data_IF_339421518749
#
_entry.id   IF_339421518749
#
_cell.length_a   1.000
_cell.length_b   1.000
_cell.length_c   1.000
_cell.angle_alpha   90.00
_cell.angle_beta   90.00
_cell.angle_gamma   90.00
#
_symmetry.space_group_name_H-M   'P 1'
#
loop_
_entity.id
_entity.type
_entity.pdbx_description
1 polymer ?
#
# COMPACT_ATOMS: atom_id res chain seq x y z
N UNK A 1 71.84 -5.75 14.86
CA UNK A 1 70.13 -4.82 14.30
C UNK A 1 69.12 -5.27 15.32
N UNK A 2 69.04 -5.78 16.84
CA UNK A 2 67.88 -5.85 17.41
C UNK A 2 67.50 -5.33 18.59
N UNK A 3 68.83 -4.51 18.88
CA UNK A 3 68.64 -3.44 19.99
C UNK A 3 67.92 -2.15 19.92
N UNK A 4 67.47 -1.93 18.98
CA UNK A 4 66.68 -0.42 18.64
C UNK A 4 64.93 -0.66 18.65
N UNK A 5 64.87 -2.02 18.39
CA UNK A 5 63.54 -2.34 17.95
C UNK A 5 62.69 -2.50 19.21
N UNK A 6 63.53 -3.03 19.96
CA UNK A 6 63.24 -3.10 21.58
C UNK A 6 62.45 -1.72 22.52
N UNK A 7 63.87 -1.76 22.40
CA UNK A 7 63.44 0.68 22.65
C UNK A 7 62.59 0.93 22.72
N UNK A 8 62.13 0.89 21.14
CA UNK A 8 60.67 2.12 20.66
C UNK A 8 59.31 1.04 20.77
N UNK A 9 59.29 -0.33 21.28
CA UNK A 9 58.09 -0.71 21.82
C UNK A 9 57.83 -0.27 23.39
N UNK A 10 58.68 -0.34 24.25
CA UNK A 10 58.70 -0.18 25.83
C UNK A 10 58.17 1.32 25.77
N UNK A 11 59.03 2.33 25.23
CA UNK A 11 58.42 3.44 24.66
C UNK A 11 56.49 3.77 24.42
N UNK A 12 56.40 2.90 23.50
CA UNK A 12 54.65 2.63 22.92
C UNK A 12 53.98 2.34 23.83
N UNK A 13 54.03 1.51 24.62
CA UNK A 13 53.35 1.34 25.70
C UNK A 13 53.34 1.66 26.91
N UNK A 14 54.43 2.46 26.90
CA UNK A 14 54.48 3.95 28.61
C UNK A 14 53.17 5.03 28.15
N UNK A 15 52.92 5.19 26.75
CA UNK A 15 52.43 5.81 26.20
C UNK A 15 50.63 5.79 26.47
N UNK A 16 49.98 4.80 26.73
CA UNK A 16 49.05 3.82 26.92
C UNK A 16 48.54 3.99 28.50
N UNK A 17 48.76 3.92 29.14
CA UNK A 17 48.64 4.45 30.85
C UNK A 17 48.46 5.59 31.39
N UNK A 18 48.40 6.63 30.87
CA UNK A 18 47.97 7.76 31.81
C UNK A 18 46.67 8.06 32.39
N UNK A 19 45.93 7.71 33.98
CA UNK A 19 44.50 8.36 33.85
C UNK A 19 44.02 9.88 33.74
N UNK A 20 43.34 9.89 32.54
CA UNK A 20 42.68 11.40 32.44
C UNK A 20 41.71 11.67 33.27
N UNK A 21 42.11 12.78 34.26
CA UNK A 21 41.33 13.51 35.39
C UNK A 21 39.70 13.73 34.74
N UNK A 22 38.99 13.59 35.21
CA UNK A 22 37.63 14.27 35.09
C UNK A 22 37.36 15.56 36.28
N UNK A 23 37.32 16.31 35.44
CA UNK A 23 36.23 17.51 35.64
C UNK A 23 36.60 18.60 34.83
N UNK A 24 36.09 18.78 33.52
CA UNK A 24 35.70 20.53 32.91
C UNK A 24 34.35 19.79 32.34
N UNK A 25 33.15 20.62 32.96
CA UNK A 25 32.13 20.62 32.47
C UNK A 25 31.54 22.16 32.23
N UNK A 26 32.16 22.43 31.04
CA UNK A 26 31.54 23.73 30.36
C UNK A 26 30.09 23.39 29.57
N UNK A 27 29.02 24.27 30.29
CA UNK A 27 28.05 24.30 30.11
C UNK A 27 27.81 24.94 28.29
N UNK A 28 27.46 24.00 27.38
CA UNK A 28 26.74 24.02 26.28
C UNK A 28 25.25 24.12 26.22
N UNK A 29 24.58 25.43 26.46
CA UNK A 29 23.38 25.75 25.87
C UNK A 29 22.82 24.84 25.25
N UNK A 30 21.83 24.36 25.27
CA UNK A 30 20.73 22.76 24.27
C UNK A 30 20.52 24.37 23.08
N UNK A 31 20.63 24.10 21.69
CA UNK A 31 19.69 24.70 21.42
C UNK A 31 18.26 23.85 20.64
N UNK A 32 17.23 24.53 20.97
CA UNK A 32 15.64 24.12 20.24
C UNK A 32 15.80 23.26 19.41
N UNK A 33 15.49 22.42 19.96
CA UNK A 33 15.21 20.72 18.39
C UNK A 33 13.32 21.61 18.47
N UNK A 34 13.15 22.53 17.77
CA UNK A 34 12.25 22.60 17.02
C UNK A 34 11.41 21.92 15.76
N UNK A 35 11.18 20.45 16.05
CA UNK A 35 10.46 19.67 15.51
C UNK A 35 9.67 18.63 16.55
N UNK A 36 8.66 19.29 17.36
CA UNK A 36 7.40 18.51 18.06
C UNK A 36 6.80 17.35 17.53
N UNK A 37 7.48 16.70 17.97
CA UNK A 37 6.47 15.01 17.87
C UNK A 37 4.98 15.18 18.49
N UNK A 38 4.16 16.21 18.21
CA UNK A 38 3.13 15.89 18.62
C UNK A 38 2.14 14.86 18.55
N UNK A 39 2.46 13.88 19.66
CA UNK A 39 1.22 13.03 20.17
C UNK A 39 -0.16 13.77 19.77
N UNK A 40 -1.12 13.60 18.78
CA UNK A 40 -2.42 14.28 18.95
C UNK A 40 -3.43 13.78 20.20
N UNK A 41 -3.02 14.69 21.36
CA UNK A 41 -4.25 14.58 22.42
C UNK A 41 -5.05 15.24 22.36
N UNK A 42 -6.25 15.19 22.80
CA UNK A 42 -7.63 16.02 22.49
C UNK A 42 -7.38 16.62 23.69
N UNK A 43 -7.28 18.41 23.64
CA UNK A 43 -7.41 19.39 24.14
C UNK A 43 -8.34 19.78 25.05
N UNK A 44 -9.23 19.19 25.99
CA UNK A 44 -10.48 19.74 26.71
C UNK A 44 -9.44 21.00 27.87
N UNK A 45 -10.20 22.48 28.05
CA UNK A 45 -9.19 22.84 28.43
C UNK A 45 -9.79 24.59 28.10
N UNK A 46 -11.48 24.82 28.13
CA UNK A 46 -11.44 26.34 28.68
C UNK A 46 -10.51 27.72 28.30
N UNK A 47 -11.68 28.41 27.44
CA UNK A 47 -11.50 29.92 27.25
C UNK A 47 -11.97 29.99 26.83
N UNK A 48 -13.29 30.70 27.52
CA UNK A 48 -14.77 31.47 26.89
C UNK A 48 -14.75 33.23 27.11
N UNK A 49 -15.05 33.27 25.75
CA UNK A 49 -16.20 34.39 25.58
C UNK A 49 -15.84 35.28 23.93
N UNK A 50 -17.43 34.89 23.56
CA UNK A 50 -17.29 36.50 22.17
C UNK A 50 -17.78 35.69 21.48
N UNK A 51 -19.33 35.43 21.09
CA UNK A 51 -20.74 35.94 20.58
C UNK A 51 -20.15 35.65 19.10
N UNK A 52 -21.41 34.71 18.02
CA UNK A 52 -22.23 35.48 17.24
C UNK A 52 -22.44 34.34 15.66
N UNK A 53 -23.16 33.46 15.71
CA UNK A 53 -23.21 33.33 14.62
C UNK A 53 -24.24 31.26 14.67
N UNK A 54 -25.36 31.27 14.71
CA UNK A 54 -25.48 29.77 14.82
C UNK A 54 -24.70 29.50 13.29
N UNK A 55 -23.95 28.14 14.11
CA UNK A 55 -23.70 27.14 13.04
C UNK A 55 -24.19 25.88 13.86
N UNK A 56 -25.11 25.02 13.69
CA UNK A 56 -24.81 23.43 14.57
C UNK A 56 -23.63 22.50 14.27
N UNK A 57 -22.66 23.31 15.39
CA UNK A 57 -21.63 21.95 15.77
C UNK A 57 -22.06 21.20 16.71
N UNK A 58 -22.90 20.05 16.26
CA UNK A 58 -22.92 18.96 16.31
C UNK A 58 -21.62 18.33 17.02
N UNK A 59 -20.83 18.34 17.98
CA UNK A 59 -19.68 17.98 18.64
C UNK A 59 -20.12 16.55 18.95
N UNK A 60 -20.14 15.71 17.98
CA UNK A 60 -20.36 14.26 18.18
C UNK A 60 -19.84 13.27 16.94
N UNK A 61 -18.42 13.80 17.11
CA UNK A 61 -17.45 12.82 16.38
C UNK A 61 -16.92 11.32 16.67
N UNK A 62 -17.73 10.74 17.09
CA UNK A 62 -17.00 9.49 17.51
C UNK A 62 -16.59 9.70 15.61
N UNK A 63 -15.31 9.52 15.68
CA UNK A 63 -15.44 9.94 14.26
C UNK A 63 -15.19 8.04 13.32
N UNK A 64 -15.73 8.04 12.18
CA UNK A 64 -16.56 6.77 11.99
C UNK A 64 -15.36 6.60 10.41
N UNK A 65 -14.58 5.42 11.25
CA UNK A 65 -13.53 4.96 10.90
C UNK A 65 -13.31 4.52 9.75
N UNK A 66 -12.47 5.24 8.30
CA UNK A 66 -12.96 4.89 7.06
C UNK A 66 -11.69 4.06 6.69
N UNK A 67 -11.88 3.11 6.47
CA UNK A 67 -10.96 1.86 5.99
C UNK A 67 -11.16 1.93 3.94
N UNK A 68 -9.19 1.53 3.68
CA UNK A 68 -9.13 1.37 2.40
C UNK A 68 -8.29 -0.38 2.06
N UNK A 69 -9.09 -0.42 1.01
CA UNK A 69 -8.72 -1.76 0.19
C UNK A 69 -8.16 -1.52 -1.20
N UNK A 70 -7.52 -0.74 -1.42
CA UNK A 70 -7.14 -0.14 -2.98
C UNK A 70 -6.22 -1.18 -3.74
N UNK A 71 -6.48 -1.22 -5.00
CA UNK A 71 -5.74 -1.66 -6.15
C UNK A 71 -5.09 -0.91 -6.96
N UNK A 72 -3.88 -0.33 -7.28
CA UNK A 72 -3.56 0.41 -8.10
C UNK A 72 -1.60 0.22 -8.26
N UNK A 73 -1.14 1.37 -8.21
CA UNK A 73 0.70 0.99 -8.05
C UNK A 73 1.01 2.43 -7.74
N UNK A 74 2.10 2.12 -6.66
CA UNK A 74 2.52 2.76 -6.05
C UNK A 74 4.16 3.29 -6.96
N UNK A 75 4.21 4.67 -6.35
CA UNK A 75 5.05 5.67 -7.57
C UNK A 75 5.80 6.19 -5.83
N UNK A 76 6.83 6.71 -6.02
CA UNK A 76 7.72 7.90 -5.47
C UNK A 76 8.15 8.95 -6.45
N UNK A 77 7.61 9.69 -5.36
CA UNK A 77 7.66 11.51 -5.97
C UNK A 77 8.60 11.72 -4.84
N UNK A 78 9.71 13.23 -5.76
CA UNK A 78 10.31 14.25 -4.66
C UNK A 78 9.53 15.11 -4.11
N UNK A 79 9.39 15.60 -3.14
CA UNK A 79 7.93 16.70 -2.83
C UNK A 79 9.08 18.04 -2.99
N UNK A 80 10.82 18.25 -3.10
CA UNK A 80 10.94 19.18 -3.27
C UNK A 80 12.59 19.02 -3.72
N UNK A 81 12.83 20.14 -4.15
CA UNK A 81 14.40 19.97 -4.98
C UNK A 81 15.80 19.70 -3.75
N UNK A 82 15.47 19.60 -2.38
CA UNK A 82 16.59 19.33 -1.27
C UNK A 82 16.61 17.64 -1.60
N UNK A 83 15.13 17.18 -1.63
CA UNK A 83 14.80 15.83 -1.41
C UNK A 83 15.75 14.82 -3.21
N UNK A 84 15.26 15.75 -4.38
CA UNK A 84 16.01 15.29 -5.05
C UNK A 84 17.76 15.48 -5.15
N UNK A 85 18.44 16.47 -4.64
CA UNK A 85 19.69 16.85 -4.29
C UNK A 85 20.68 15.57 -3.68
N UNK A 86 19.84 15.34 -2.27
CA UNK A 86 20.10 14.12 -1.95
C UNK A 86 20.33 13.26 -2.11
N UNK A 87 19.57 12.76 -3.11
CA UNK A 87 19.50 11.68 -3.38
C UNK A 87 19.96 11.55 -4.89
N UNK A 88 20.70 12.48 -5.35
CA UNK A 88 21.30 12.45 -6.39
C UNK A 88 22.93 12.13 -5.57
N UNK A 89 22.97 12.67 -4.32
CA UNK A 89 24.42 12.46 -3.83
C UNK A 89 24.78 11.28 -3.05
N UNK A 90 23.25 10.63 -2.65
CA UNK A 90 23.74 9.09 -2.04
C UNK A 90 24.11 8.55 -3.67
N UNK A 91 23.00 8.45 -4.42
CA UNK A 91 23.49 8.20 -5.55
C UNK A 91 25.17 7.82 -6.28
N UNK A 92 25.69 9.23 -5.85
CA UNK A 92 27.47 8.91 -5.82
C UNK A 92 27.93 8.31 -5.15
N UNK A 93 27.61 7.54 -3.56
CA UNK A 93 27.90 6.92 -2.91
C UNK A 93 28.39 5.32 -3.48
N UNK A 94 26.59 5.09 -4.04
CA UNK A 94 26.01 3.95 -4.22
C UNK A 94 26.96 2.98 -5.74
N UNK A 95 27.02 1.80 -6.15
CA UNK A 95 28.01 1.52 -7.49
C UNK A 95 26.24 1.36 -8.01
N UNK A 96 26.18 2.22 -8.63
CA UNK A 96 24.95 2.45 -10.17
C UNK A 96 25.35 1.82 -11.04
N UNK A 97 26.66 1.82 -11.73
CA UNK A 97 27.24 1.50 -12.60
C UNK A 97 26.71 0.40 -13.20
N UNK A 98 26.06 0.59 -14.82
CA UNK A 98 25.11 -0.25 -15.86
C UNK A 98 23.88 -0.51 -15.06
N UNK A 99 23.54 -0.17 -14.63
CA UNK A 99 22.10 -0.11 -13.86
C UNK A 99 20.82 0.99 -14.68
N UNK A 100 19.96 0.98 -14.61
CA UNK A 100 18.77 1.86 -15.32
C UNK A 100 18.51 2.84 -14.25
N UNK A 101 17.94 3.69 -14.60
CA UNK A 101 17.75 5.06 -13.40
C UNK A 101 16.60 4.46 -12.49
N UNK A 102 15.30 3.36 -12.70
CA UNK A 102 14.86 2.66 -12.17
C UNK A 102 15.27 1.71 -11.03
N UNK A 103 16.31 0.87 -11.88
CA UNK A 103 17.06 -0.07 -11.30
C UNK A 103 18.21 0.68 -9.93
N UNK A 104 18.69 2.04 -10.05
CA UNK A 104 19.70 2.51 -9.47
C UNK A 104 18.69 3.43 -8.04
N UNK A 105 17.64 3.89 -8.56
CA UNK A 105 16.46 4.65 -7.64
C UNK A 105 16.24 2.92 -6.38
N UNK A 106 15.66 1.97 -7.16
CA UNK A 106 15.93 0.99 -6.29
C UNK A 106 17.15 0.78 -4.84
N UNK A 107 18.11 0.59 -6.10
CA UNK A 107 19.23 -0.14 -5.04
C UNK A 107 19.42 1.14 -4.29
N UNK A 108 19.69 2.43 -4.35
CA UNK A 108 19.83 3.06 -3.24
C UNK A 108 18.59 3.73 -2.55
N UNK A 109 17.61 3.39 -2.78
CA UNK A 109 16.35 3.12 -1.64
C UNK A 109 16.07 1.87 -0.85
N UNK A 110 16.38 0.75 -1.25
CA UNK A 110 16.92 -0.34 -0.47
C UNK A 110 18.10 -0.43 0.65
N UNK A 111 19.17 0.49 0.67
CA UNK A 111 19.93 0.64 1.97
C UNK A 111 19.24 1.27 3.00
N UNK A 112 19.83 0.43 3.94
CA UNK A 112 19.49 0.50 5.62
C UNK A 112 19.57 2.35 5.49
N UNK A 113 20.79 2.52 5.37
CA UNK A 113 21.57 3.70 5.56
C UNK A 113 20.99 5.34 4.82
N UNK A 114 20.05 4.86 3.64
CA UNK A 114 19.45 5.44 2.87
C UNK A 114 17.82 6.15 3.25
N UNK A 115 17.49 5.02 4.75
CA UNK A 115 16.08 5.13 5.12
C UNK A 115 15.43 6.06 5.14
N UNK A 116 15.94 7.26 5.86
CA UNK A 116 15.60 8.80 5.70
C UNK A 116 15.19 9.40 4.73
N UNK A 117 15.40 8.70 3.71
CA UNK A 117 15.15 9.50 1.90
C UNK A 117 13.96 9.19 1.59
N UNK A 118 14.01 7.70 2.07
CA UNK A 118 12.34 7.14 1.94
C UNK A 118 11.43 7.85 2.85
N UNK A 119 11.84 8.40 3.88
CA UNK A 119 10.79 8.67 4.80
C UNK A 119 10.47 10.31 4.16
N UNK A 120 10.89 10.90 3.63
CA UNK A 120 11.15 12.27 3.21
C UNK A 120 10.37 12.46 1.72
N UNK A 121 10.06 11.04 0.87
CA UNK A 121 9.57 11.01 -0.45
C UNK A 121 8.19 11.00 -0.20
N UNK A 122 7.80 11.31 -1.10
CA UNK A 122 5.91 11.52 -1.80
C UNK A 122 5.60 10.02 -2.20
N UNK A 123 4.53 9.06 -1.28
CA UNK A 123 4.26 7.67 -1.83
C UNK A 123 3.38 8.37 -2.63
N UNK A 124 2.70 7.92 -3.24
CA UNK A 124 1.41 7.85 -4.41
C UNK A 124 0.76 6.88 -4.80
N UNK A 125 -0.10 6.59 -4.16
CA UNK A 125 -0.98 5.40 -5.10
C UNK A 125 -2.00 5.79 -5.95
N UNK A 126 -1.66 4.73 -7.38
CA UNK A 126 -2.17 5.94 -8.49
C UNK A 126 -3.25 4.84 -8.86
N UNK A 127 -4.64 4.41 -9.44
CA UNK A 127 -5.51 4.04 -9.80
C UNK A 127 -6.23 3.98 -10.61
N UNK A 128 -5.77 3.49 -11.82
CA UNK A 128 -5.88 3.48 -13.39
C UNK A 128 -5.33 4.82 -13.92
N UNK A 129 -3.72 4.84 -13.32
CA UNK A 129 -3.07 6.57 -13.79
C UNK A 129 -3.47 7.57 -13.16
N UNK A 130 -4.82 7.69 -12.04
CA UNK A 130 -5.06 8.91 -11.66
C UNK A 130 -4.72 8.58 -10.07
N UNK A 131 -4.31 9.62 -9.44
CA UNK A 131 -3.57 9.78 -8.33
C UNK A 131 -4.42 10.15 -7.45
N UNK A 132 -4.23 8.74 -6.53
CA UNK A 132 -5.72 8.99 -5.29
C UNK A 132 -5.43 8.97 -4.11
N UNK A 133 -4.56 8.17 -3.84
CA UNK A 133 -4.09 8.24 -2.37
C UNK A 133 -2.57 8.83 -2.10
N UNK A 134 -1.95 9.86 -0.89
CA UNK A 134 -0.62 9.69 -0.11
C UNK A 134 -0.32 8.72 0.38
N UNK A 135 0.59 7.40 0.39
CA UNK A 135 0.42 6.92 1.24
C UNK A 135 1.67 7.14 2.80
N UNK A 136 1.30 6.84 4.13
CA UNK A 136 2.08 7.13 5.08
C UNK A 136 2.14 5.62 5.76
N UNK A 137 3.14 5.30 5.79
CA UNK A 137 3.12 4.16 6.65
C UNK A 137 2.42 4.36 8.39
N UNK A 138 1.97 3.43 8.72
CA UNK A 138 1.18 3.32 10.38
C UNK A 138 2.42 3.55 10.94
N UNK A 139 3.31 2.22 10.99
CA UNK A 139 5.14 2.10 11.69
C UNK A 139 5.80 2.35 10.96
N UNK A 140 6.79 3.41 11.45
CA UNK A 140 7.82 3.69 11.20
C UNK A 140 9.05 2.76 10.48
N UNK A 141 8.47 1.63 10.93
CA UNK A 141 9.32 0.15 10.42
C UNK A 141 8.55 -0.17 9.03
N UNK A 142 7.86 0.04 8.44
CA UNK A 142 7.26 -0.82 7.86
C UNK A 142 7.59 0.10 6.18
N UNK A 143 8.37 1.16 6.33
CA UNK A 143 8.97 1.76 5.61
C UNK A 143 9.37 0.84 4.48
N UNK A 144 9.89 -0.88 4.60
CA UNK A 144 10.51 -1.49 3.49
C UNK A 144 9.34 -1.98 2.61
N UNK A 145 8.19 -1.92 3.18
CA UNK A 145 7.10 -2.15 2.23
C UNK A 145 6.78 -1.05 0.94
N UNK A 146 7.19 -0.07 1.46
CA UNK A 146 7.26 1.11 -0.34
C UNK A 146 8.39 1.13 -0.89
N UNK A 147 9.52 0.59 -0.60
CA UNK A 147 10.91 0.52 -1.22
C UNK A 147 10.18 -0.96 -2.01
N UNK A 148 9.87 -1.88 -1.23
CA UNK A 148 9.12 -3.00 -2.26
C UNK A 148 8.37 -2.67 -3.22
N UNK A 149 7.61 -1.75 -3.08
CA UNK A 149 6.53 -1.94 -4.50
C UNK A 149 7.49 -1.09 -5.76
N UNK A 150 7.92 -0.24 -5.54
CA UNK A 150 8.74 0.33 -6.62
C UNK A 150 9.46 -0.45 -7.28
N UNK A 151 10.18 -1.57 -6.48
CA UNK A 151 10.33 -2.92 -7.82
C UNK A 151 11.99 -2.06 -8.57
N UNK A 152 13.12 -2.92 -9.00
CA UNK A 152 14.27 -2.64 -9.99
C UNK A 152 13.66 -2.34 -11.37
N UNK A 153 12.45 -3.42 -11.83
CA UNK A 153 11.98 -3.30 -12.93
C UNK A 153 10.68 -3.75 -12.60
N UNK A 154 9.59 -2.68 -12.86
CA UNK A 154 8.23 -2.50 -13.01
C UNK A 154 7.94 -2.52 -13.61
N UNK A 155 6.63 -3.54 -14.25
CA UNK A 155 6.24 -3.92 -15.51
C UNK A 155 4.98 -2.76 -15.39
N UNK A 156 4.15 -2.33 -16.64
CA UNK A 156 2.97 -0.93 -16.91
C UNK A 156 1.32 -1.49 -15.75
N UNK A 157 1.75 -3.07 -15.65
CA UNK A 157 0.46 -3.68 -15.52
C UNK A 157 1.05 -4.49 -13.88
N UNK A 158 1.79 -4.23 -13.23
CA UNK A 158 2.18 -4.56 -12.10
C UNK A 158 0.86 -4.16 -10.98
N UNK A 159 1.11 -4.86 -10.39
CA UNK A 159 -0.15 -4.38 -9.66
C UNK A 159 0.01 -4.25 -7.78
N UNK A 160 -0.45 -3.41 -7.25
CA UNK A 160 0.02 -3.18 -5.45
C UNK A 160 -1.30 -2.93 -4.96
N UNK A 161 -1.24 -3.71 -3.78
CA UNK A 161 -2.77 -3.60 -3.10
C UNK A 161 -2.07 -3.05 -1.96
N UNK A 162 -3.00 -1.80 -1.80
CA UNK A 162 -2.50 -1.08 -0.12
C UNK A 162 -4.01 -0.86 0.82
N UNK A 163 -3.89 -1.52 1.81
CA UNK A 163 -4.85 -1.70 2.83
C UNK A 163 -4.26 -0.63 4.08
N UNK A 164 -5.38 0.41 4.67
CA UNK A 164 -5.21 0.40 5.73
C UNK A 164 -6.31 1.87 6.37
N UNK A 165 -6.28 2.71 7.28
CA UNK A 165 -7.16 3.74 7.27
C UNK A 165 -6.81 5.35 6.17
N UNK A 166 -7.97 5.39 5.60
CA UNK A 166 -8.52 7.04 5.23
C UNK A 166 -8.50 8.08 6.01
N UNK A 167 -6.90 8.93 6.07
CA UNK A 167 -6.71 9.89 6.58
C UNK A 167 -7.80 11.30 5.80
N UNK A 168 -7.30 12.36 6.47
CA UNK A 168 -7.86 13.50 5.94
C UNK A 168 -6.95 14.12 4.31
N UNK A 169 -7.29 14.96 3.97
CA UNK A 169 -6.85 15.39 2.65
C UNK A 169 -5.72 15.58 3.16
N UNK A 170 -4.25 15.84 2.34
CA UNK A 170 -3.09 16.04 2.17
C UNK A 170 -3.53 17.42 2.25
N UNK A 171 -2.33 18.30 2.57
CA UNK A 171 -1.95 19.87 2.83
C UNK A 171 -1.06 20.14 1.28
N UNK A 172 -1.29 21.06 0.43
CA UNK A 172 -0.57 21.00 -0.64
C UNK A 172 1.16 21.11 -0.35
N UNK A 173 1.80 21.13 0.64
CA UNK A 173 3.19 21.66 0.95
C UNK A 173 3.67 19.92 1.29
N UNK A 174 2.31 18.98 0.97
CA UNK A 174 3.06 17.57 1.42
C UNK A 174 3.75 16.67 0.00
N UNK A 175 3.21 17.52 -0.56
CA UNK A 175 3.70 16.77 -2.44
C UNK A 175 3.45 17.36 -3.49
N UNK A 176 4.06 18.49 -3.59
CA UNK A 176 3.86 19.43 -4.71
C UNK A 176 3.09 19.53 -5.56
N UNK A 177 1.61 20.00 -4.64
CA UNK A 177 0.70 20.88 -4.54
C UNK A 177 -0.13 19.33 -4.24
N UNK A 178 -0.20 18.40 -4.56
CA UNK A 178 -0.96 17.42 -4.75
C UNK A 178 -1.95 17.12 -3.59
N UNK A 179 -3.62 17.49 -4.17
CA UNK A 179 -4.48 17.62 -2.39
C UNK A 179 -5.35 16.28 -2.58
N UNK A 180 -4.95 15.37 -2.11
CA UNK A 180 -5.51 13.71 -2.25
C UNK A 180 -5.70 13.11 -0.48
N UNK A 181 -6.50 12.46 -0.51
CA UNK A 181 -6.45 11.70 1.04
C UNK A 181 -5.50 10.92 0.98
N UNK A 182 -4.76 11.10 2.38
CA UNK A 182 -3.67 10.35 3.18
C UNK A 182 -4.02 9.24 3.77
N UNK A 183 -3.85 7.93 2.95
CA UNK A 183 -3.80 6.77 3.66
C UNK A 183 -2.80 6.25 4.35
N UNK A 184 -3.47 6.05 6.51
CA UNK A 184 -2.22 5.64 6.85
C UNK A 184 -1.99 4.17 6.72
N UNK A 185 -1.60 3.27 6.26
CA UNK A 185 -1.43 2.32 5.48
C UNK A 185 -0.72 1.05 7.01
N UNK A 186 -1.30 -0.39 6.58
CA UNK A 186 -0.91 -0.99 7.65
C UNK A 186 -0.03 -2.33 7.03
N UNK A 187 -0.55 -2.37 5.82
CA UNK A 187 -0.29 -3.69 4.97
C UNK A 187 0.28 -2.96 2.86
N UNK A 188 1.05 -3.13 2.43
CA UNK A 188 1.53 -3.34 0.75
C UNK A 188 1.89 -4.75 0.46
N UNK A 189 0.70 -5.50 -0.05
CA UNK A 189 1.30 -6.48 -1.29
C UNK A 189 1.73 -6.24 -2.80
N UNK A 190 3.09 -6.33 -2.94
CA UNK A 190 3.04 -5.93 -4.60
C UNK A 190 2.78 -7.21 -5.59
N UNK A 191 2.92 -7.40 -6.60
CA UNK A 191 2.55 -8.64 -7.18
C UNK A 191 2.69 -8.15 -8.82
N UNK A 192 3.59 -9.27 -9.56
CA UNK A 192 3.83 -9.17 -11.08
C UNK A 192 2.67 -9.83 -11.30
N UNK A 193 1.97 -8.91 -12.56
CA UNK A 193 0.40 -9.24 -13.47
C UNK A 193 0.90 -10.64 -14.15
N UNK A 194 2.23 -11.43 -14.15
CA UNK A 194 2.06 -12.81 -15.02
C UNK A 194 2.44 -13.42 -14.19
N UNK A 195 2.28 -13.66 -12.87
CA UNK A 195 2.77 -14.19 -11.34
C UNK A 195 1.43 -14.67 -11.20
N UNK A 196 0.40 -13.36 -11.49
CA UNK A 196 -0.59 -13.87 -11.13
C UNK A 196 -1.76 -14.84 -11.66
N UNK A 197 -1.80 -14.34 -13.52
CA UNK A 197 -2.31 -14.78 -14.65
C UNK A 197 -1.76 -16.59 -14.61
N UNK A 198 -0.53 -16.81 -14.26
CA UNK A 198 0.09 -17.96 -13.88
C UNK A 198 -0.26 -19.01 -13.12
N UNK A 199 -1.21 -18.47 -12.01
CA UNK A 199 -1.51 -19.10 -10.58
C UNK A 199 -2.84 -19.30 -11.34
N UNK A 200 -4.16 -18.97 -12.51
CA UNK A 200 -4.84 -18.97 -12.59
C UNK A 200 -5.11 -20.45 -12.94
N UNK A 201 -5.74 -21.52 -12.36
CA UNK A 201 -6.03 -22.74 -12.37
C UNK A 201 -6.59 -23.06 -14.30
N UNK A 202 -6.06 -24.45 -14.79
CA UNK A 202 -6.46 -24.29 -16.23
C UNK A 202 -7.80 -25.15 -15.99
N UNK A 203 -8.67 -25.08 -16.72
CA UNK A 203 -9.78 -26.09 -17.03
C UNK A 203 -9.56 -27.58 -17.68
N UNK A 204 -10.47 -28.37 -17.26
CA UNK A 204 -9.61 -30.04 -17.53
C UNK A 204 -9.97 -30.01 -19.15
N UNK A 205 -11.22 -29.10 -19.29
CA UNK A 205 -11.44 -29.03 -21.41
C UNK A 205 -10.48 -28.90 -22.02
N UNK A 206 -9.71 -28.08 -21.93
CA UNK A 206 -8.54 -27.19 -22.62
C UNK A 206 -7.40 -27.43 -23.06
N UNK A 207 -6.64 -26.88 -23.97
CA UNK A 207 -5.41 -27.46 -23.85
C UNK A 207 -4.60 -26.11 -23.41
N UNK A 208 -3.66 -26.32 -23.20
CA UNK A 208 -2.45 -24.87 -22.51
C UNK A 208 -2.69 -23.88 -23.19
N UNK A 209 -1.81 -24.26 -24.40
CA UNK A 209 -1.67 -23.49 -25.50
C UNK A 209 -2.91 -22.25 -25.79
N UNK A 210 -4.05 -22.63 -25.77
CA UNK A 210 -4.92 -21.85 -25.82
C UNK A 210 -5.60 -21.24 -24.53
N UNK A 211 -5.56 -21.63 -23.42
CA UNK A 211 -5.34 -21.50 -22.12
C UNK A 211 -5.08 -20.03 -21.38
N UNK A 212 -3.29 -20.16 -22.20
CA UNK A 212 -3.15 -18.54 -21.87
C UNK A 212 -3.26 -17.31 -22.25
N UNK A 213 -4.00 -16.96 -23.65
CA UNK A 213 -4.44 -15.66 -23.78
C UNK A 213 -5.64 -15.73 -23.52
N UNK A 214 -6.69 -17.13 -22.84
CA UNK A 214 -8.01 -16.88 -22.14
C UNK A 214 -7.65 -16.60 -21.03
N UNK A 215 -6.68 -17.09 -20.19
CA UNK A 215 -6.54 -16.91 -18.20
C UNK A 215 -5.99 -15.18 -18.08
N UNK A 216 -5.34 -14.49 -19.36
CA UNK A 216 -5.09 -13.33 -19.60
C UNK A 216 -6.41 -12.64 -19.50
N UNK A 217 -7.50 -13.01 -20.77
CA UNK A 217 -8.47 -11.91 -20.98
C UNK A 217 -9.84 -12.16 -19.54
N UNK A 218 -9.64 -13.35 -18.85
CA UNK A 218 -10.50 -13.80 -17.85
C UNK A 218 -9.82 -12.94 -16.29
N UNK A 219 -8.56 -12.42 -16.72
CA UNK A 219 -7.94 -11.82 -14.95
C UNK A 219 -8.27 -10.43 -15.61
N UNK A 220 -8.23 -10.24 -16.72
CA UNK A 220 -8.39 -8.61 -17.31
C UNK A 220 -9.66 -8.26 -17.12
N UNK A 221 -10.56 -9.31 -16.99
CA UNK A 221 -12.39 -8.92 -17.08
C UNK A 221 -12.40 -8.67 -15.61
N UNK A 222 -12.12 -9.84 -14.65
CA UNK A 222 -12.42 -9.70 -12.92
C UNK A 222 -11.60 -8.27 -12.48
N UNK A 223 -9.98 -8.15 -13.22
CA UNK A 223 -9.37 -6.79 -12.63
C UNK A 223 -9.99 -5.38 -13.46
N UNK A 224 -10.95 -5.15 -13.80
CA UNK A 224 -11.57 -4.26 -14.63
C UNK A 224 -12.75 -3.87 -13.30
N UNK A 225 -13.37 -5.54 -12.58
CA UNK A 225 -14.26 -4.69 -11.44
C UNK A 225 -13.78 -3.59 -10.18
N UNK A 226 -12.24 -4.14 -10.30
CA UNK A 226 -11.05 -3.30 -9.25
C UNK A 226 -11.15 -1.97 -9.75
N UNK A 227 -11.49 -1.47 -10.63
CA UNK A 227 -11.23 0.04 -10.98
C UNK A 227 -11.86 1.15 -10.25
N UNK A 228 -11.32 1.33 -9.31
CA UNK A 228 -12.38 1.72 -7.73
C UNK A 228 -11.08 2.30 -6.92
N UNK A 229 -11.78 3.31 -6.37
CA UNK A 229 -11.09 4.14 -5.05
C UNK A 229 -10.62 2.79 -3.98
N UNK A 230 -11.26 1.79 -3.68
CA UNK A 230 -11.30 1.26 -2.78
C UNK A 230 -11.70 2.06 -1.13
N UNK A 231 -12.52 2.61 -1.07
CA UNK A 231 -12.81 3.37 -0.33
C UNK A 231 -14.49 3.42 0.06
N UNK A 232 -15.28 2.71 -0.44
CA UNK A 232 -16.89 2.10 -0.15
C UNK A 232 -16.47 0.61 0.32
N UNK A 233 -17.75 0.38 1.15
CA UNK A 233 -17.40 -1.08 1.28
C UNK A 233 -17.73 -2.44 0.33
N UNK A 234 -18.25 -1.67 -1.11
CA UNK A 234 -18.89 -2.18 -2.19
C UNK A 234 -17.56 -2.47 -3.19
N UNK A 235 -16.48 -1.43 -2.81
CA UNK A 235 -15.46 -1.35 -3.62
C UNK A 235 -14.02 -1.97 -2.78
N UNK A 236 -14.13 -2.09 -1.58
CA UNK A 236 -13.79 -3.03 -0.92
C UNK A 236 -13.36 -4.52 -0.96
N UNK A 237 -15.32 -5.00 -1.07
CA UNK A 237 -14.93 -6.29 -1.14
C UNK A 237 -15.11 -6.74 -2.37
N UNK A 238 -14.88 -5.88 -3.47
CA UNK A 238 -14.57 -6.53 -4.72
C UNK A 238 -12.85 -6.43 -4.77
N UNK A 239 -12.60 -5.21 -4.30
CA UNK A 239 -10.69 -5.50 -4.28
C UNK A 239 -10.32 -6.72 -3.49
N UNK A 240 -11.15 -6.93 -2.31
CA UNK A 240 -10.87 -7.98 -1.61
C UNK A 240 -10.72 -9.51 -1.96
N UNK A 241 -12.24 -9.87 -2.83
CA UNK A 241 -12.00 -10.88 -3.86
C UNK A 241 -11.11 -11.27 -5.23
N UNK A 242 -11.14 -9.97 -5.93
CA UNK A 242 -9.65 -10.34 -6.80
C UNK A 242 -8.37 -10.90 -6.19
N UNK A 243 -8.31 -10.14 -5.13
CA UNK A 243 -6.91 -9.83 -4.78
C UNK A 243 -6.67 -11.81 -3.58
N UNK A 244 -7.79 -11.84 -3.23
CA UNK A 244 -7.57 -12.76 -1.95
C UNK A 244 -8.58 -14.65 -2.36
N UNK A 245 -9.25 -13.94 -3.22
CA UNK A 245 -9.99 -15.38 -3.49
C UNK A 245 -10.30 -15.62 -4.59
N UNK A 246 -8.70 -17.19 -4.86
CA UNK A 246 -9.18 -17.55 -6.05
C UNK A 246 -10.23 -18.25 -6.81
N UNK A 247 -10.73 -18.78 -6.12
CA UNK A 247 -11.85 -19.53 -6.16
C UNK A 247 -12.79 -18.72 -7.52
N UNK A 248 -12.91 -17.62 -7.47
CA UNK A 248 -13.50 -16.51 -8.43
C UNK A 248 -12.95 -16.73 -10.24
N UNK A 249 -11.96 -16.83 -10.20
CA UNK A 249 -11.12 -17.17 -10.81
C UNK A 249 -10.98 -18.57 -11.65
N UNK A 250 -11.05 -19.83 -10.60
CA UNK A 250 -11.67 -21.48 -10.67
C UNK A 250 -13.08 -21.19 -11.54
N UNK A 251 -13.26 -20.44 -10.82
CA UNK A 251 -15.15 -20.44 -11.52
C UNK A 251 -15.01 -19.45 -12.99
N UNK A 252 -14.70 -18.92 -12.94
CA UNK A 252 -14.43 -18.18 -14.41
C UNK A 252 -13.73 -18.86 -15.43
N UNK A 253 -12.95 -19.65 -15.08
CA UNK A 253 -12.59 -20.80 -15.79
C UNK A 253 -13.02 -21.97 -16.31
N UNK A 254 -14.18 -22.26 -15.23
CA UNK A 254 -14.50 -23.62 -15.69
C UNK A 254 -15.69 -23.25 -15.89
N UNK A 255 -16.22 -21.74 -16.26
CA UNK A 255 -17.72 -21.53 -16.83
C UNK A 255 -16.91 -21.04 -18.52
N UNK A 256 -15.72 -20.79 -18.47
CA UNK A 256 -15.36 -20.18 -19.77
C UNK A 256 -15.16 -21.91 -20.75
N UNK A 257 -14.80 -22.47 -20.17
CA UNK A 257 -14.49 -23.89 -20.29
C UNK A 257 -15.94 -24.80 -21.10
N UNK A 258 -16.61 -24.76 -20.61
CA UNK A 258 -18.40 -24.16 -20.61
C UNK A 258 -19.31 -23.38 -21.65
N UNK A 259 -18.36 -22.47 -22.15
CA UNK A 259 -18.87 -21.68 -23.10
C UNK A 259 -19.29 -20.46 -22.79
N UNK A 260 -19.43 -20.14 -21.19
CA UNK A 260 -20.08 -19.36 -20.59
C UNK A 260 -19.14 -17.95 -20.60
N UNK A 261 -19.34 -16.50 -20.37
CA UNK A 261 -18.61 -14.99 -20.29
C UNK A 261 -18.68 -14.56 -19.32
N UNK A 262 -18.36 -13.70 -18.23
CA UNK A 262 -18.58 -13.06 -17.32
C UNK A 262 -19.42 -11.71 -17.54
N UNK A 263 -20.61 -11.47 -17.51
CA UNK A 263 -21.43 -10.43 -17.90
C UNK A 263 -21.40 -9.20 -17.14
N UNK A 264 -21.85 -9.72 -15.58
CA UNK A 264 -21.81 -8.94 -15.23
C UNK A 264 -21.70 -9.41 -13.57
N UNK A 265 -21.51 -8.25 -12.75
CA UNK A 265 -20.64 -8.58 -11.15
C UNK A 265 -21.88 -7.45 -10.71
N UNK A 266 -22.34 -7.39 -9.88
CA UNK A 266 -23.10 -6.77 -8.88
C UNK A 266 -22.85 -7.20 -7.36
N UNK A 267 -23.30 -5.98 -6.63
CA UNK A 267 -22.38 -6.12 -4.92
C UNK A 267 -24.08 -5.80 -4.21
N UNK A 268 -24.59 -6.09 -3.96
CA UNK A 268 -25.97 -6.39 -2.72
C UNK A 268 -25.65 -5.85 -1.11
N UNK A 269 -26.13 -5.47 -0.77
CA UNK A 269 -26.01 -5.28 0.64
C UNK A 269 -26.67 -6.69 1.29
N UNK A 270 -26.52 -7.27 2.31
CA UNK A 270 -27.01 -8.63 2.88
C UNK A 270 -27.90 -8.01 3.93
N UNK A 271 -29.00 -8.38 4.36
CA UNK A 271 -29.80 -7.71 5.09
C UNK A 271 -30.05 -8.93 6.15
N UNK A 272 -28.59 -10.16 5.84
CA UNK A 272 -27.94 -10.74 7.79
C UNK A 272 -27.92 -10.16 8.79
N UNK A 273 -27.22 -9.41 8.42
CA UNK A 273 -27.04 -8.62 9.87
C UNK A 273 -27.26 -7.09 10.21
N UNK A 274 -27.81 -6.43 11.12
CA UNK A 274 -27.47 -5.04 11.54
C UNK A 274 -26.94 -4.37 12.13
N UNK A 275 -25.43 -4.86 12.41
CA UNK A 275 -24.50 -4.66 13.27
C UNK A 275 -23.05 -4.61 12.07
N UNK A 276 -23.25 -5.63 11.73
CA UNK A 276 -22.12 -5.92 10.68
C UNK A 276 -22.55 -5.31 9.02
N UNK A 277 -21.60 -5.18 7.98
CA UNK A 277 -21.09 -4.69 6.85
C UNK A 277 -21.61 -5.90 6.39
N UNK A 278 -22.07 -6.79 5.88
CA UNK A 278 -21.93 -8.08 5.02
C UNK A 278 -22.48 -7.35 3.55
N UNK A 279 -21.80 -7.90 2.56
CA UNK A 279 -22.16 -7.71 1.14
C UNK A 279 -22.18 -8.94 0.57
N UNK A 280 -23.47 -9.49 -0.21
CA UNK A 280 -22.98 -10.38 -1.60
C UNK A 280 -22.69 -9.65 -2.72
N UNK A 281 -22.12 -10.21 -2.89
CA UNK A 281 -21.34 -9.95 -5.06
C UNK A 281 -21.77 -11.49 -5.43
N UNK A 282 -23.07 -10.99 -6.53
CA UNK A 282 -23.13 -12.22 -7.48
C UNK A 282 -22.49 -11.64 -9.06
N UNK A 283 -21.97 -13.04 -9.28
CA UNK A 283 -21.17 -13.00 -10.72
C UNK A 283 -22.17 -13.68 -11.70
N UNK A 284 -22.42 -12.79 -12.70
CA UNK A 284 -23.37 -13.32 -13.74
C UNK A 284 -22.45 -14.10 -14.96
N UNK A 285 -22.76 -15.12 -15.46
CA UNK A 285 -22.14 -16.15 -16.57
C UNK A 285 -23.39 -15.88 -17.45
N UNK A 286 -22.93 -15.93 -18.59
CA UNK A 286 -23.81 -16.12 -19.67
C UNK A 286 -22.98 -16.97 -20.66
N UNK A 287 -24.19 -17.93 -21.22
CA UNK A 287 -23.62 -18.73 -22.27
C UNK A 287 -23.68 -18.13 -23.82
N UNK A 288 -22.56 -18.22 -24.49
CA UNK A 288 -22.65 -17.39 -25.87
C UNK A 288 -23.36 -17.90 -26.92
N UNK A 289 -23.86 -18.77 -26.67
CA UNK A 289 -24.53 -19.64 -27.38
C UNK A 289 -26.10 -19.54 -27.54
N UNK A 290 -26.75 -19.66 -26.16
CA UNK A 290 -27.96 -19.80 -25.37
C UNK A 290 -28.65 -18.70 -25.30
N UNK A 291 -27.75 -17.69 -24.69
CA UNK A 291 -28.25 -16.54 -23.88
C UNK A 291 -28.67 -17.04 -22.26
N UNK A 292 -28.52 -18.10 -22.02
CA UNK A 292 -28.92 -18.62 -20.40
C UNK A 292 -27.60 -18.56 -19.59
N UNK A 293 -28.42 -17.33 -18.43
CA UNK A 293 -27.39 -16.97 -17.87
C UNK A 293 -27.25 -17.69 -16.20
N UNK A 294 -26.05 -17.72 -15.91
CA UNK A 294 -26.06 -18.88 -14.31
C UNK A 294 -25.83 -17.70 -13.65
N UNK A 295 -25.79 -17.41 -12.12
CA UNK A 295 -25.12 -16.47 -11.16
C UNK A 295 -25.10 -17.57 -10.26
N UNK A 296 -23.41 -16.69 -10.03
CA UNK A 296 -22.92 -17.32 -8.43
C UNK A 296 -23.00 -16.09 -6.99
N UNK A 297 -22.59 -16.09 -5.79
CA UNK A 297 -22.16 -15.28 -5.15
C UNK A 297 -21.67 -15.43 -4.09
N UNK A 298 -21.01 -14.89 -3.67
CA UNK A 298 -19.84 -15.01 -2.75
C UNK A 298 -20.64 -13.95 -1.31
N UNK A 299 -20.39 -14.14 0.31
CA UNK A 299 -20.42 -12.88 1.10
C UNK A 299 -19.65 -12.77 1.69
N UNK A 300 -19.07 -11.62 1.93
CA UNK A 300 -18.23 -10.83 2.37
C UNK A 300 -18.20 -10.14 3.21
N UNK A 301 -18.06 -9.89 4.45
CA UNK A 301 -17.78 -8.65 5.21
C UNK A 301 -16.37 -7.98 5.45
N UNK A 302 -16.98 -6.34 5.51
CA UNK A 302 -15.89 -5.75 5.20
C UNK A 302 -16.48 -4.29 6.79
N UNK A 303 -17.12 -5.50 7.60
CA UNK A 303 -16.85 -4.30 8.71
C UNK A 303 -16.11 -3.24 9.22
N UNK A 304 -14.75 -4.32 9.33
CA UNK A 304 -13.31 -3.66 9.76
C UNK A 304 -12.56 -4.18 8.75
N UNK A 305 -11.05 -3.29 9.40
CA UNK A 305 -10.03 -2.90 8.25
C UNK A 305 -9.74 -3.72 7.24
N UNK A 306 -9.74 -5.42 7.73
CA UNK A 306 -9.84 -6.73 6.66
C UNK A 306 -10.86 -7.18 6.68
N UNK A 307 -11.29 -7.53 5.42
CA UNK A 307 -12.58 -8.12 4.71
C UNK A 307 -12.29 -9.98 5.12
N UNK A 308 -13.16 -10.62 5.16
CA UNK A 308 -13.28 -11.86 5.06
C UNK A 308 -14.45 -12.50 4.75
N UNK A 309 -13.99 -13.82 4.06
CA UNK A 309 -15.45 -14.40 3.18
C UNK A 309 -16.35 -15.22 4.21
N UNK A 310 -17.82 -14.90 4.26
CA UNK A 310 -18.90 -15.05 5.35
C UNK A 310 -19.10 -16.89 4.66
N UNK A 311 -19.04 -16.61 3.34
CA UNK A 311 -19.40 -18.01 2.75
C UNK A 311 -18.77 -18.26 1.53
N UNK A 312 -18.72 -19.66 1.14
CA UNK A 312 -17.57 -19.81 -0.08
C UNK A 312 -19.07 -19.39 -0.90
N UNK A 313 -18.74 -19.42 -2.23
CA UNK A 313 -19.10 -19.34 -3.44
C UNK A 313 -20.12 -20.08 -3.61
N UNK A 314 -21.83 -20.11 -4.18
CA UNK A 314 -22.76 -20.93 -4.37
C UNK A 314 -23.55 -20.44 -5.34
N UNK A 315 -24.47 -20.98 -5.70
CA UNK A 315 -25.54 -20.46 -6.92
C UNK A 315 -26.61 -19.61 -6.21
N UNK A 316 -26.29 -18.87 -7.22
CA UNK A 316 -27.44 -17.52 -6.81
C UNK A 316 -29.14 -18.02 -7.62
N UNK A 317 -30.02 -17.54 -6.34
CA UNK A 317 -31.07 -17.55 -7.39
C UNK A 317 -31.30 -15.99 -7.41
N UNK A 318 -32.35 -15.58 -8.29
CA UNK A 318 -33.02 -14.51 -8.53
C UNK A 318 -34.18 -14.35 -7.41
N UNK A 319 -34.53 -13.87 -6.70
CA UNK A 319 -36.21 -13.60 -5.82
C UNK A 319 -36.77 -12.47 -5.62
#
# INVERSE_FOLDING_TARGET
MSEQTEAKEQQREQLMDQPIKVNDVRDATPYPDARSNMAISPQGGSGNCGCGGAGDISSNGTGVVSYVYAIGRVEARFPNLSAEKEFSQATGRTETAGKTDQQAFHAVLSQRENRYLVRQLCWVLTVQGLETYLLQPRDPADIDMLVDAIRPAPAPNDIDVVIGLRGPIAPPEMCNGLMVPIVVFDQIYSFGRDVLIKAIPKPEKMADEQFGPAAEELFDRIMQMTDNAGATDEHRVLNYLAMRYPAIYAKAAEKFGDEYSLTGIEVIQSSLSSTRKILKVVFSYTNRNTDFTEKFFVRVDATEEFPFLVTKMSPYYDR
#
